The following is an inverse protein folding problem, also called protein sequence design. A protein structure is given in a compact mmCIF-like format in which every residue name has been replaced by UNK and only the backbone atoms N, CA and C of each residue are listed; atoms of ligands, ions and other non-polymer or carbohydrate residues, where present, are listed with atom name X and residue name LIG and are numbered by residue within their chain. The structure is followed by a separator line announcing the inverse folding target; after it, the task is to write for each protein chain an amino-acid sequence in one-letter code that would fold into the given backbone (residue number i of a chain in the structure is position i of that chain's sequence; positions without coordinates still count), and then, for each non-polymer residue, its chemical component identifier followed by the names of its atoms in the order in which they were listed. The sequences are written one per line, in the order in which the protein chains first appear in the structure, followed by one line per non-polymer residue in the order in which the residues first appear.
data_IF_132079206150
#
_entry.id   IF_132079206150
#
_cell.length_a   1.000
_cell.length_b   1.000
_cell.length_c   1.000
_cell.angle_alpha   90.00
_cell.angle_beta   90.00
_cell.angle_gamma   90.00
#
_symmetry.space_group_name_H-M   'P 1'
#
loop_
_entity.id
_entity.type
_entity.pdbx_description
1 polymer ?
#
# COMPACT_ATOMS: atom_id res chain seq x y z
N UNK A 1 -11.13 -22.04 -11.91
CA UNK A 1 -10.50 -20.61 -12.64
C UNK A 1 -9.92 -20.72 -13.86
N UNK A 2 -10.57 -18.78 -14.86
CA UNK A 2 -10.40 -18.58 -15.77
C UNK A 2 -8.69 -18.79 -16.03
N UNK A 3 -8.46 -19.44 -17.35
CA UNK A 3 -7.86 -19.51 -17.63
C UNK A 3 -7.38 -17.78 -18.61
N UNK A 4 -8.01 -16.37 -18.18
CA UNK A 4 -7.83 -15.65 -19.30
C UNK A 4 -6.16 -14.70 -18.65
N UNK A 5 -5.95 -14.21 -19.97
CA UNK A 5 -4.68 -13.21 -19.46
C UNK A 5 -4.93 -12.02 -19.37
N UNK A 6 -5.01 -11.38 -18.11
CA UNK A 6 -5.31 -9.90 -18.10
C UNK A 6 -3.97 -8.73 -19.06
N UNK A 7 -4.91 -7.77 -19.75
CA UNK A 7 -3.63 -6.81 -20.29
C UNK A 7 -3.05 -6.01 -19.85
N UNK A 8 -2.05 -5.22 -19.26
CA UNK A 8 -1.44 -4.28 -18.51
C UNK A 8 -0.46 -3.32 -19.34
N UNK A 9 -1.25 -2.18 -19.15
CA UNK A 9 -0.93 -1.04 -19.27
C UNK A 9 -0.10 0.07 -18.54
N UNK A 10 1.44 0.28 -18.38
CA UNK A 10 1.94 0.51 -17.23
C UNK A 10 2.43 2.01 -17.89
N UNK A 11 1.80 2.88 -16.66
CA UNK A 11 2.61 4.42 -16.81
C UNK A 11 3.18 4.90 -15.47
N UNK A 12 4.10 5.67 -15.90
CA UNK A 12 5.23 5.84 -15.40
C UNK A 12 6.27 4.84 -15.17
N UNK A 13 7.37 4.76 -16.26
CA UNK A 13 8.31 4.09 -16.44
C UNK A 13 9.60 4.28 -16.22
N UNK A 14 9.81 4.92 -15.01
CA UNK A 14 11.03 5.25 -14.03
C UNK A 14 11.17 3.42 -13.25
N UNK A 15 11.95 4.34 -12.37
CA UNK A 15 12.53 2.87 -11.19
C UNK A 15 11.95 2.15 -10.61
N UNK A 16 10.52 2.62 -9.99
CA UNK A 16 9.20 2.18 -9.48
C UNK A 16 8.41 1.38 -10.63
N UNK A 17 8.06 1.56 -11.86
CA UNK A 17 7.64 0.99 -13.18
C UNK A 17 8.32 -0.06 -13.13
N UNK A 18 9.69 -0.26 -13.51
CA UNK A 18 10.52 -1.58 -13.68
C UNK A 18 10.09 -2.67 -12.83
N UNK A 19 10.23 -1.98 -10.97
CA UNK A 19 9.68 -3.25 -9.96
C UNK A 19 8.24 -4.01 -10.23
N UNK A 20 7.45 -2.98 -10.83
CA UNK A 20 6.11 -3.30 -10.91
C UNK A 20 5.92 -4.70 -12.36
N UNK A 21 6.34 -4.04 -12.81
CA UNK A 21 6.59 -4.75 -14.38
C UNK A 21 6.88 -5.88 -14.34
N UNK A 22 8.08 -6.27 -13.17
CA UNK A 22 8.89 -7.44 -12.92
C UNK A 22 7.92 -8.18 -12.11
N UNK A 23 7.04 -7.24 -11.32
CA UNK A 23 5.83 -8.24 -10.73
C UNK A 23 4.80 -8.83 -11.86
N UNK A 24 4.11 -8.06 -12.43
CA UNK A 24 3.19 -8.38 -14.25
C UNK A 24 3.62 -9.61 -14.93
N UNK A 25 4.94 -9.10 -14.95
CA UNK A 25 5.70 -10.29 -15.64
C UNK A 25 6.09 -12.19 -15.08
N UNK A 26 5.69 -11.32 -14.04
CA UNK A 26 6.53 -12.81 -13.04
C UNK A 26 5.08 -13.29 -12.48
N UNK A 27 3.44 -12.93 -13.03
CA UNK A 27 2.29 -13.63 -13.15
C UNK A 27 1.67 -14.29 -14.06
N UNK A 28 1.18 -15.65 -14.11
CA UNK A 28 0.94 -16.18 -15.10
C UNK A 28 -0.19 -15.86 -15.93
N UNK A 29 -1.04 -14.87 -15.17
CA UNK A 29 -2.17 -14.33 -15.58
C UNK A 29 -2.35 -13.05 -15.94
N UNK A 30 -1.10 -12.01 -16.06
CA UNK A 30 -0.97 -11.19 -16.84
C UNK A 30 -0.35 -11.03 -17.91
N UNK A 31 -0.24 -9.89 -18.90
CA UNK A 31 0.59 -9.76 -19.60
C UNK A 31 0.52 -8.17 -20.30
N UNK A 32 1.88 -7.72 -19.83
CA UNK A 32 2.33 -6.01 -20.35
C UNK A 32 2.29 -5.97 -21.58
N UNK A 33 1.38 -5.19 -22.15
CA UNK A 33 1.10 -4.78 -23.72
C UNK A 33 1.46 -3.75 -23.97
N UNK A 34 1.66 -2.67 -23.09
CA UNK A 34 1.60 -1.21 -23.80
C UNK A 34 2.74 -0.73 -22.18
N UNK A 35 3.40 0.81 -22.37
CA UNK A 35 3.90 1.46 -21.24
C UNK A 35 4.17 2.97 -21.86
N UNK A 36 3.41 4.35 -21.11
CA UNK A 36 3.35 5.04 -21.17
C UNK A 36 4.42 6.17 -20.21
N UNK A 37 5.49 7.03 -20.69
CA UNK A 37 5.78 7.93 -19.70
C UNK A 37 6.66 9.50 -20.50
N UNK A 38 6.23 10.33 -20.18
CA UNK A 38 6.78 11.67 -20.95
C UNK A 38 8.54 11.51 -20.73
N UNK A 39 8.86 11.10 -20.10
CA UNK A 39 10.64 10.99 -20.48
C UNK A 39 10.78 9.92 -21.30
N UNK A 40 11.56 10.79 -22.31
CA UNK A 40 12.07 9.58 -23.25
C UNK A 40 12.93 8.50 -23.01
N UNK A 41 14.24 8.95 -21.64
CA UNK A 41 15.08 7.77 -21.08
C UNK A 41 14.17 6.85 -20.30
N UNK A 42 13.52 7.41 -19.54
CA UNK A 42 12.28 6.31 -19.00
C UNK A 42 11.78 5.42 -20.13
N UNK A 43 11.39 5.89 -20.79
CA UNK A 43 10.94 4.57 -22.01
C UNK A 43 11.90 3.96 -22.81
N UNK A 44 12.73 4.39 -22.92
CA UNK A 44 14.03 3.58 -23.89
C UNK A 44 14.64 2.22 -23.16
N UNK A 45 14.70 2.73 -21.53
CA UNK A 45 15.37 1.82 -20.66
C UNK A 45 14.40 0.46 -20.14
N UNK A 46 13.43 1.07 -20.31
CA UNK A 46 11.79 0.50 -20.01
C UNK A 46 11.72 -0.88 -21.08
N UNK A 47 11.48 0.00 -22.48
CA UNK A 47 11.58 -0.66 -23.56
C UNK A 47 12.60 -1.67 -24.16
N UNK A 48 13.96 -1.03 -23.54
CA UNK A 48 15.19 -2.36 -23.72
C UNK A 48 14.78 -3.90 -23.13
N UNK A 49 14.35 -3.48 -21.86
CA UNK A 49 14.05 -4.54 -21.10
C UNK A 49 12.69 -5.05 -20.95
N UNK A 50 11.29 -4.25 -21.36
CA UNK A 50 10.20 -5.04 -21.82
C UNK A 50 9.54 -4.68 -23.13
N UNK A 51 9.94 -5.21 -23.92
CA UNK A 51 9.96 -5.25 -25.70
C UNK A 51 8.30 -4.99 -25.53
N UNK A 52 7.44 -3.92 -25.66
CA UNK A 52 6.26 -3.64 -25.82
C UNK A 52 5.96 -2.51 -26.83
N UNK A 53 4.69 -1.83 -26.89
CA UNK A 53 4.33 -0.82 -27.28
C UNK A 53 4.49 0.27 -26.36
N UNK A 54 5.80 1.29 -27.08
CA UNK A 54 5.71 2.66 -25.96
C UNK A 54 5.09 4.34 -26.35
N UNK A 55 4.72 4.69 -25.20
CA UNK A 55 3.83 6.09 -25.55
C UNK A 55 4.37 7.05 -24.96
N UNK A 56 4.67 8.28 -25.61
CA UNK A 56 4.68 9.44 -24.61
C UNK A 56 3.29 9.61 -23.83
N UNK A 57 2.16 9.83 -23.88
CA UNK A 57 1.46 10.13 -23.76
C UNK A 57 0.15 9.11 -23.20
N UNK A 58 0.00 9.20 -22.17
CA UNK A 58 -0.86 7.46 -21.56
C UNK A 58 -2.37 7.83 -22.00
N UNK A 59 -2.86 9.06 -22.23
CA UNK A 59 -4.03 8.99 -22.85
C UNK A 59 -3.95 8.28 -24.73
N UNK A 60 -3.12 8.39 -25.14
CA UNK A 60 -2.69 7.90 -26.45
C UNK A 60 -2.48 5.88 -26.02
N UNK A 61 -2.12 5.68 -25.20
CA UNK A 61 -1.60 4.39 -24.79
C UNK A 61 -3.20 3.96 -24.40
N UNK A 62 -4.01 4.47 -23.87
CA UNK A 62 -5.33 4.09 -23.01
C UNK A 62 -6.55 4.01 -24.77
N UNK A 63 -6.30 5.27 -25.82
CA UNK A 63 -7.35 5.14 -26.50
C UNK A 63 -7.30 4.16 -27.72
N UNK A 64 -5.42 3.72 -27.47
CA UNK A 64 -5.10 2.72 -28.96
C UNK A 64 -4.82 1.09 -28.52
N UNK A 65 -4.65 0.91 -27.20
CA UNK A 65 -4.50 -0.25 -26.68
C UNK A 65 -5.52 -0.88 -25.84
N UNK A 66 -5.73 -2.09 -26.07
CA UNK A 66 -6.54 -2.75 -25.24
C UNK A 66 -6.55 -2.83 -23.91
N UNK A 67 -6.70 -2.59 -23.14
CA UNK A 67 -6.01 -2.71 -21.65
C UNK A 67 -7.14 -3.09 -20.34
N UNK A 68 -6.91 -4.08 -20.12
CA UNK A 68 -7.69 -4.58 -19.07
C UNK A 68 -7.36 -4.04 -17.55
N UNK A 69 -6.16 -3.79 -16.94
CA UNK A 69 -5.63 -3.30 -15.85
C UNK A 69 -4.78 -2.16 -16.45
N UNK A 70 -5.02 -0.94 -15.51
CA UNK A 70 -4.03 -0.01 -15.72
C UNK A 70 -3.32 0.07 -14.37
N UNK A 71 -1.89 0.59 -14.47
CA UNK A 71 -0.73 0.67 -13.24
C UNK A 71 0.05 1.49 -13.95
N UNK A 72 -0.67 3.01 -13.11
CA UNK A 72 -0.09 3.77 -12.74
C UNK A 72 0.88 4.31 -11.04
N UNK A 73 1.99 4.23 -11.89
CA UNK A 73 3.55 3.91 -10.80
C UNK A 73 3.75 5.37 -11.33
N UNK A 74 3.00 6.38 -10.35
CA UNK A 74 3.52 8.07 -10.38
C UNK A 74 3.82 8.15 -9.20
N UNK A 75 4.47 9.55 -9.16
CA UNK A 75 4.52 10.19 -7.68
C UNK A 75 3.08 10.69 -7.15
N UNK A 76 2.90 11.13 -6.31
CA UNK A 76 1.87 11.36 -5.88
C UNK A 76 0.58 12.52 -6.25
N UNK A 77 1.19 13.55 -6.42
CA UNK A 77 0.64 15.11 -7.76
C UNK A 77 0.03 14.36 -8.52
N UNK A 78 0.12 13.62 -9.63
CA UNK A 78 -0.21 13.29 -11.05
C UNK A 78 -1.23 12.06 -10.68
N UNK A 79 -0.91 11.25 -9.89
CA UNK A 79 -1.70 9.92 -9.33
C UNK A 79 -3.56 10.04 -9.23
N UNK A 80 -3.99 11.20 -8.58
CA UNK A 80 -5.71 11.43 -8.67
C UNK A 80 -5.73 11.56 -10.24
N UNK A 81 -5.71 12.32 -10.71
CA UNK A 81 -6.43 12.31 -11.85
C UNK A 81 -5.81 11.38 -13.65
N UNK A 82 -4.73 10.94 -13.21
CA UNK A 82 -4.59 9.44 -13.71
C UNK A 82 -5.30 8.53 -13.60
N UNK A 83 -5.56 8.56 -12.37
CA UNK A 83 -6.25 6.94 -11.74
C UNK A 83 -8.37 6.95 -12.38
N UNK A 84 -8.31 8.55 -12.58
CA UNK A 84 -9.90 9.25 -12.79
C UNK A 84 -9.84 8.69 -14.55
N UNK A 85 -8.72 9.13 -14.93
CA UNK A 85 -8.80 8.79 -16.56
C UNK A 85 -8.50 7.72 -17.15
N UNK A 86 -7.64 6.64 -16.39
CA UNK A 86 -8.22 5.29 -16.42
C UNK A 86 -9.31 4.63 -16.48
N UNK A 87 -9.84 4.83 -15.31
CA UNK A 87 -11.39 4.84 -15.01
C UNK A 87 -12.38 5.22 -16.12
N UNK A 88 -12.04 6.31 -16.40
CA UNK A 88 -12.85 6.66 -17.78
C UNK A 88 -12.83 6.34 -19.03
N UNK A 89 -12.01 5.74 -19.21
CA UNK A 89 -11.23 5.08 -20.60
C UNK A 89 -11.98 3.86 -20.26
N UNK A 90 -12.16 3.14 -19.23
CA UNK A 90 -12.76 2.10 -19.20
C UNK A 90 -12.47 1.04 -19.10
N UNK A 91 -11.41 0.67 -17.84
CA UNK A 91 -10.30 -0.39 -17.60
C UNK A 91 -11.07 -1.04 -16.67
N UNK A 92 -10.76 -2.16 -16.81
CA UNK A 92 -11.73 -3.44 -15.62
C UNK A 92 -11.11 -2.97 -13.73
N UNK A 93 -9.53 -2.77 -13.66
CA UNK A 93 -9.23 -2.80 -12.62
C UNK A 93 -8.12 -1.76 -12.84
N UNK A 94 -7.14 -1.10 -11.40
CA UNK A 94 -6.10 0.27 -11.53
C UNK A 94 -5.25 -0.40 -10.36
N UNK A 95 -4.28 -0.41 -10.27
CA UNK A 95 -3.34 -0.73 -9.43
C UNK A 95 -2.13 0.30 -9.18
N UNK A 96 -2.55 1.55 -8.16
CA UNK A 96 -1.22 2.65 -8.41
C UNK A 96 -0.37 2.41 -7.46
N UNK A 97 0.59 3.02 -7.65
CA UNK A 97 1.63 3.44 -6.00
C UNK A 97 0.53 3.92 -4.93
N UNK A 98 1.76 4.29 -3.92
CA UNK A 98 1.38 4.67 -2.54
C UNK A 98 1.87 5.70 -1.98
N UNK A 99 2.08 6.54 -1.18
CA UNK A 99 0.30 7.42 -1.04
C UNK A 99 -0.08 6.99 -2.23
N UNK A 100 -1.49 7.01 -2.37
CA UNK A 100 -2.28 7.10 -3.14
C UNK A 100 -3.21 8.79 -3.64
N UNK A 101 -2.73 9.27 -2.67
CA UNK A 101 -3.58 10.94 -2.40
C UNK A 101 -2.62 11.16 -1.59
N UNK A 102 -2.80 12.51 -1.96
CA UNK A 102 -2.10 13.75 -0.69
C UNK A 102 -3.11 14.12 0.35
N UNK A 103 -4.52 14.23 -0.61
CA UNK A 103 -6.31 15.11 0.50
C UNK A 103 -6.88 13.93 0.12
N UNK A 104 -7.81 13.97 1.45
CA UNK A 104 -9.00 12.96 1.57
C UNK A 104 -9.81 13.52 0.39
N UNK A 105 -10.10 14.42 -0.06
CA UNK A 105 -10.82 14.80 -1.58
C UNK A 105 -10.34 14.25 -2.60
N UNK A 106 -9.11 14.19 -3.05
CA UNK A 106 -8.45 13.61 -4.23
C UNK A 106 -8.57 11.97 -3.80
N UNK A 107 -8.63 11.28 -2.56
CA UNK A 107 -9.03 9.91 -2.68
C UNK A 107 -9.97 9.31 -2.23
N UNK A 108 -11.15 10.22 -2.08
CA UNK A 108 -12.54 10.28 -2.33
C UNK A 108 -12.98 10.48 -3.80
N UNK A 109 -12.53 10.81 -4.40
CA UNK A 109 -12.60 11.47 -5.75
C UNK A 109 -12.32 9.71 -6.71
N UNK A 110 -11.23 9.29 -6.25
CA UNK A 110 -10.47 8.48 -6.84
C UNK A 110 -11.54 7.06 -6.57
N UNK A 111 -12.10 6.79 -5.29
CA UNK A 111 -12.70 5.58 -4.83
C UNK A 111 -13.96 5.51 -5.64
N UNK A 112 -14.46 7.40 -5.39
CA UNK A 112 -15.78 6.97 -6.18
C UNK A 112 -16.30 7.22 -8.04
N UNK A 113 -15.31 7.47 -8.58
CA UNK A 113 -14.96 7.44 -9.58
C UNK A 113 -14.68 5.90 -10.12
N UNK A 114 -13.74 5.60 -9.71
CA UNK A 114 -13.57 4.07 -9.68
C UNK A 114 -14.85 3.38 -9.22
N UNK A 115 -15.43 3.54 -8.15
CA UNK A 115 -16.26 2.66 -7.90
C UNK A 115 -17.89 2.66 -8.19
N UNK A 116 -17.97 3.76 -8.86
CA UNK A 116 -19.37 4.03 -9.81
C UNK A 116 -19.06 3.66 -10.86
N UNK A 117 -18.26 3.27 -11.52
CA UNK A 117 -18.08 2.51 -12.86
C UNK A 117 -17.75 1.03 -13.22
N UNK A 118 -17.53 0.34 -11.75
CA UNK A 118 -17.66 -0.86 -11.37
C UNK A 118 -15.81 -1.33 -11.88
N UNK A 119 -15.11 -0.34 -11.03
CA UNK A 119 -13.87 -0.61 -11.11
C UNK A 119 -13.02 -0.71 -10.46
N UNK A 120 -12.23 -2.26 -10.18
CA UNK A 120 -11.69 -2.46 -9.14
C UNK A 120 -10.14 -1.40 -8.60
N UNK A 121 -9.89 -0.72 -7.54
CA UNK A 121 -8.89 0.36 -7.52
C UNK A 121 -8.17 -0.58 -6.15
N UNK A 122 -6.63 -0.68 -7.03
CA UNK A 122 -5.86 -1.39 -5.31
C UNK A 122 -4.94 0.16 -5.64
N UNK A 123 -4.29 0.13 -4.20
CA UNK A 123 -2.99 1.12 -4.27
C UNK A 123 -1.87 -0.25 -3.39
N UNK A 124 -0.48 0.11 -3.73
CA UNK A 124 0.95 -0.33 -3.68
C UNK A 124 0.99 -1.00 -2.29
N UNK A 125 0.86 -2.21 -1.95
CA UNK A 125 0.33 -2.57 -0.34
C UNK A 125 1.30 -3.64 -0.27
N UNK A 126 2.63 -4.04 -0.07
CA UNK A 126 2.89 -4.86 -0.18
C UNK A 126 3.21 -5.52 1.55
N UNK A 127 2.72 -5.13 2.48
CA UNK A 127 2.70 -5.74 4.14
C UNK A 127 1.24 -6.07 3.92
N UNK A 128 0.16 -5.69 4.10
CA UNK A 128 -1.08 -6.11 4.10
C UNK A 128 -1.87 -7.04 3.01
N UNK A 129 -0.44 -7.51 1.49
CA UNK A 129 -0.88 -8.50 0.61
C UNK A 129 0.29 -9.73 1.25
N UNK A 130 0.88 -9.79 2.49
CA UNK A 130 1.90 -10.97 2.71
C UNK A 130 1.13 -12.17 3.30
N UNK A 131 1.54 -12.94 2.84
CA UNK A 131 0.31 -14.52 3.13
C UNK A 131 0.36 -14.50 4.92
N UNK A 132 1.37 -14.21 5.52
CA UNK A 132 1.02 -14.47 7.00
C UNK A 132 0.34 -13.96 7.68
N UNK A 133 -0.05 -12.46 7.16
CA UNK A 133 -1.10 -11.81 7.60
C UNK A 133 -2.40 -12.47 7.41
N UNK A 134 -2.68 -12.79 6.44
CA UNK A 134 -3.76 -13.47 6.04
C UNK A 134 -3.93 -15.24 6.70
N UNK A 135 -2.69 -15.59 7.00
CA UNK A 135 -2.78 -16.64 7.76
C UNK A 135 -3.59 -16.56 8.78
N UNK A 136 -2.91 -15.81 9.73
CA UNK A 136 -3.10 -15.17 11.16
C UNK A 136 -4.35 -14.92 11.22
N UNK A 137 -4.66 -14.21 9.79
CA UNK A 137 -5.96 -13.14 10.08
C UNK A 137 -7.35 -14.95 9.42
N UNK A 138 -7.12 -15.61 9.02
CA UNK A 138 -7.82 -16.76 9.29
C UNK A 138 -8.42 -17.59 10.86
N UNK A 139 -6.96 -17.44 11.34
CA UNK A 139 -7.20 -18.21 12.76
C UNK A 139 -8.06 -17.52 13.51
N UNK A 140 -8.07 -15.77 13.44
CA UNK A 140 -8.84 -15.05 14.05
C UNK A 140 -10.49 -15.33 13.67
N UNK A 141 -11.03 -15.54 12.73
CA UNK A 141 -11.75 -15.26 11.56
C UNK A 141 -12.61 -16.99 12.15
N UNK A 142 -11.55 -17.76 12.25
CA UNK A 142 -12.61 -19.22 12.82
C UNK A 142 -12.28 -19.55 14.51
N UNK A 143 -11.99 -18.25 15.01
CA UNK A 143 -12.02 -18.10 16.72
C UNK A 143 -10.79 -19.19 16.95
N UNK A 144 -10.16 -19.32 16.41
CA UNK A 144 -8.76 -19.85 17.25
C UNK A 144 -8.27 -19.42 18.12
N UNK A 145 -7.82 -18.27 17.70
CA UNK A 145 -7.43 -16.95 18.51
C UNK A 145 -8.05 -16.33 19.56
N UNK A 146 -9.63 -16.17 19.26
CA UNK A 146 -10.89 -15.83 19.98
C UNK A 146 -11.04 -14.26 19.18
N UNK A 147 -11.21 -13.35 20.52
CA UNK A 147 -11.84 -11.95 19.84
C UNK A 147 -10.17 -11.08 19.75
N UNK A 148 -10.19 -10.24 19.01
CA UNK A 148 -8.79 -8.77 18.90
C UNK A 148 -9.72 -8.20 19.96
N UNK A 149 -8.49 -7.99 20.82
CA UNK A 149 -8.95 -6.86 21.53
C UNK A 149 -8.04 -5.61 21.82
N UNK A 150 -6.70 -5.80 21.59
CA UNK A 150 -5.73 -4.20 21.12
C UNK A 150 -4.74 -5.02 20.15
N UNK A 151 -4.28 -3.66 19.51
CA UNK A 151 -3.12 -3.68 18.36
C UNK A 151 -1.95 -3.22 18.60
N UNK A 152 -0.87 -3.85 18.57
CA UNK A 152 0.34 -2.47 18.25
C UNK A 152 1.08 -1.99 16.99
N UNK A 153 1.00 -1.41 16.60
CA UNK A 153 1.81 -1.16 15.50
C UNK A 153 3.06 -0.10 15.71
N UNK A 154 4.59 -1.06 15.90
CA UNK A 154 5.57 -0.41 16.21
C UNK A 154 6.17 0.30 15.02
N UNK A 155 6.53 1.30 14.68
CA UNK A 155 6.94 1.97 13.37
C UNK A 155 7.74 3.54 13.81
N UNK A 156 8.78 3.51 13.12
CA UNK A 156 9.22 4.85 13.11
C UNK A 156 9.89 4.94 11.44
N UNK A 157 8.76 6.14 10.88
CA UNK A 157 8.71 6.65 9.84
C UNK A 157 9.26 8.17 9.54
N UNK A 158 9.69 8.62 8.52
CA UNK A 158 9.96 9.75 8.30
C UNK A 158 8.36 10.62 7.64
N UNK A 159 7.74 9.63 7.27
CA UNK A 159 6.39 10.07 6.41
C UNK A 159 5.49 9.04 7.14
N UNK A 160 4.06 9.33 7.66
CA UNK A 160 3.09 8.00 8.11
C UNK A 160 2.34 8.12 6.69
N UNK A 161 1.92 8.92 5.95
CA UNK A 161 1.54 8.42 5.13
C UNK A 161 2.14 8.19 3.60
N UNK A 162 3.30 8.54 3.68
CA UNK A 162 4.08 8.18 2.70
C UNK A 162 4.97 6.90 2.70
N UNK A 163 5.23 6.66 4.20
CA UNK A 163 6.35 5.25 4.52
C UNK A 163 5.68 4.56 5.34
N UNK A 164 4.57 5.24 6.43
CA UNK A 164 3.96 4.12 7.43
C UNK A 164 2.74 3.58 6.93
N UNK A 165 2.17 4.38 6.05
CA UNK A 165 0.54 3.28 5.22
C UNK A 165 0.30 2.26 5.42
N UNK A 166 1.29 1.39 5.22
CA UNK A 166 1.42 -0.05 4.86
C UNK A 166 1.34 -0.66 6.24
N UNK A 167 1.76 -0.03 6.82
CA UNK A 167 1.53 -0.15 8.65
C UNK A 167 0.29 0.03 9.42
N UNK A 168 -0.17 1.00 8.79
CA UNK A 168 -2.03 1.50 9.00
C UNK A 168 -2.56 0.80 8.18
N UNK A 169 -2.02 -0.12 7.49
CA UNK A 169 -3.16 -0.75 6.42
C UNK A 169 -3.11 -1.75 7.50
N UNK A 170 -1.90 -3.02 7.89
CA UNK A 170 -1.65 -3.81 8.29
C UNK A 170 -2.73 -3.61 9.62
N UNK A 171 -3.17 -2.74 10.43
CA UNK A 171 -2.94 -2.47 11.81
C UNK A 171 -4.82 -2.90 11.26
N UNK A 172 -5.31 -2.14 10.08
CA UNK A 172 -7.15 -2.19 10.08
C UNK A 172 -7.05 -3.59 9.38
N UNK A 173 -6.22 -4.54 8.25
CA UNK A 173 -6.55 -5.80 8.45
C UNK A 173 -6.86 -6.53 9.86
N UNK A 174 -6.59 -6.47 10.72
CA UNK A 174 -6.38 -6.94 12.18
C UNK A 174 -7.14 -6.45 12.85
N UNK A 175 -7.95 -5.12 12.49
CA UNK A 175 -8.93 -4.67 13.08
C UNK A 175 -10.35 -5.52 12.30
N UNK A 176 -10.07 -5.75 11.51
CA UNK A 176 -11.42 -6.51 10.75
C UNK A 176 -12.14 -5.39 9.80
N UNK A 177 -11.44 -4.41 9.32
CA UNK A 177 -11.34 -3.73 8.70
C UNK A 177 -12.69 -2.68 8.90
N UNK A 178 -12.72 -2.27 9.80
CA UNK A 178 -13.65 -1.73 10.61
C UNK A 178 -13.23 -0.41 10.71
N UNK A 179 -14.76 0.45 10.11
CA UNK A 179 -13.98 1.64 10.82
C UNK A 179 -13.86 2.51 11.90
N UNK A 180 -13.34 3.24 11.47
CA UNK A 180 -12.54 4.03 13.20
C UNK A 180 -13.63 4.96 13.22
N UNK A 181 -13.59 5.11 14.85
CA UNK A 181 -14.90 5.99 15.81
C UNK A 181 -14.18 7.02 15.90
N UNK A 182 -12.69 6.99 16.74
CA UNK A 182 -12.20 8.56 16.56
C UNK A 182 -10.53 8.09 16.54
N UNK A 183 -10.05 8.83 16.94
CA UNK A 183 -8.38 9.12 17.05
C UNK A 183 -8.10 10.38 17.83
N UNK A 184 -7.01 9.52 18.89
CA UNK A 184 -6.03 10.75 19.25
C UNK A 184 -4.47 10.52 19.11
N UNK A 185 -3.91 11.30 18.90
CA UNK A 185 -2.37 11.76 18.06
C UNK A 185 -1.33 12.56 18.64
N UNK A 186 -0.24 12.60 17.66
CA UNK A 186 0.56 13.65 17.85
C UNK A 186 2.05 13.28 17.01
N UNK A 187 2.62 14.36 16.41
CA UNK A 187 3.31 14.94 15.20
C UNK A 187 4.80 14.81 15.68
N UNK A 188 5.43 14.46 15.66
CA UNK A 188 7.07 14.51 15.96
C UNK A 188 7.53 16.15 15.85
N UNK A 189 7.49 16.93 14.89
CA UNK A 189 8.19 18.08 14.66
C UNK A 189 7.14 19.32 14.65
N UNK A 190 6.32 19.52 13.86
CA UNK A 190 5.04 20.72 13.55
C UNK A 190 4.01 20.24 13.05
N UNK A 191 3.12 19.99 14.21
CA UNK A 191 1.40 19.84 13.60
C UNK A 191 0.66 20.78 12.89
N UNK A 192 1.16 22.10 12.70
CA UNK A 192 0.76 22.92 11.84
C UNK A 192 1.14 22.98 10.66
N UNK A 193 2.10 22.51 10.39
CA UNK A 193 2.33 22.03 8.67
C UNK A 193 1.80 21.09 8.09
N UNK A 194 1.50 21.25 6.93
CA UNK A 194 0.44 19.96 6.14
C UNK A 194 1.65 19.03 5.82
N UNK A 195 3.09 18.98 5.82
CA UNK A 195 4.22 18.23 5.71
C UNK A 195 3.84 16.38 6.30
N UNK A 196 3.78 15.71 5.81
CA UNK A 196 3.64 14.28 6.73
C UNK A 196 4.87 14.03 6.87
N UNK A 197 4.88 13.81 7.96
CA UNK A 197 5.91 13.52 9.08
C UNK A 197 5.44 11.92 9.91
N UNK A 198 6.54 11.94 10.50
CA UNK A 198 6.37 10.72 11.57
C UNK A 198 5.77 11.06 12.92
N UNK A 199 4.43 10.06 12.52
CA UNK A 199 3.16 10.30 13.65
C UNK A 199 3.11 8.96 14.67
N UNK A 200 2.38 9.19 15.24
CA UNK A 200 2.23 8.30 16.36
C UNK A 200 0.71 8.14 16.83
N UNK A 201 -0.55 7.73 17.79
CA UNK A 201 -1.75 7.45 18.03
C UNK A 201 -2.05 6.66 18.44
N UNK A 202 -3.34 6.77 19.29
CA UNK A 202 -4.39 5.86 19.50
C UNK A 202 -5.50 5.77 18.39
N UNK A 203 -6.03 5.19 18.32
CA UNK A 203 -7.16 4.67 17.21
C UNK A 203 -7.93 3.62 18.28
N UNK A 204 -9.81 4.60 17.91
CA UNK A 204 -10.81 3.40 18.39
C UNK A 204 -11.34 3.20 17.75
N UNK A 205 -11.60 1.65 17.37
CA UNK A 205 -12.73 1.47 16.09
C UNK A 205 -14.10 0.50 16.45
N UNK A 206 -14.99 1.32 15.75
CA UNK A 206 -16.46 1.09 16.01
C UNK A 206 -16.68 -0.25 16.49
N UNK A 207 -16.04 -1.64 15.90
CA UNK A 207 -16.41 -2.85 16.70
C UNK A 207 -15.51 -2.51 18.45
N UNK A 208 -14.93 -1.51 18.78
CA UNK A 208 -14.61 -1.85 19.90
C UNK A 208 -12.96 -2.06 20.28
N UNK A 209 -12.52 -2.57 19.32
CA UNK A 209 -10.79 -2.88 19.38
C UNK A 209 -9.75 -1.24 19.65
N UNK A 210 -9.47 -1.28 20.36
CA UNK A 210 -7.69 -0.63 20.51
C UNK A 210 -6.86 -0.86 19.74
N UNK A 211 -6.00 0.01 19.35
CA UNK A 211 -4.85 0.56 18.24
C UNK A 211 -3.97 1.41 18.97
N UNK A 212 -2.84 1.07 18.86
CA UNK A 212 -1.78 2.22 19.56
C UNK A 212 -0.62 1.93 18.25
N UNK A 213 -0.19 3.42 17.93
CA UNK A 213 0.36 3.32 16.55
C UNK A 213 2.08 4.30 17.73
N UNK A 214 3.18 3.48 17.78
CA UNK A 214 4.20 3.65 18.20
C UNK A 214 4.79 4.46 17.59
N UNK A 215 5.64 5.31 17.19
CA UNK A 215 6.24 6.30 16.00
C UNK A 215 8.02 6.36 16.74
N UNK A 216 8.22 5.76 17.96
CA UNK A 216 9.52 6.12 18.45
C UNK A 216 10.24 5.06 18.10
N UNK A 217 11.82 5.06 17.42
CA UNK A 217 12.67 3.97 17.59
C UNK A 217 12.57 3.02 18.65
N UNK A 218 11.93 1.64 18.07
CA UNK A 218 12.26 0.69 19.17
C UNK A 218 12.76 -0.57 18.80
N UNK A 219 13.41 -1.44 19.23
CA UNK A 219 13.90 -3.15 19.04
C UNK A 219 12.60 -3.97 18.28
N UNK A 220 11.26 -3.44 18.90
CA UNK A 220 9.99 -3.94 18.10
C UNK A 220 9.83 -3.75 17.08
N UNK A 221 9.68 -3.68 15.85
CA UNK A 221 9.28 -3.27 15.01
C UNK A 221 8.19 -4.02 13.84
N UNK A 222 7.16 -3.41 13.93
CA UNK A 222 5.94 -4.25 13.32
C UNK A 222 5.05 -4.35 13.66
N UNK A 223 3.52 -5.07 14.26
CA UNK A 223 2.26 -5.30 14.66
C UNK A 223 2.87 -6.66 15.65
N UNK A 224 1.85 -6.07 16.57
CA UNK A 224 1.39 -7.08 17.67
C UNK A 224 0.03 -7.09 17.74
N UNK A 225 -0.95 -8.29 17.58
CA UNK A 225 -2.22 -8.35 17.83
C UNK A 225 -2.45 -9.38 18.98
N UNK A 226 -3.20 -8.50 19.90
CA UNK A 226 -3.68 -9.27 20.81
C UNK A 226 -5.03 -9.66 21.13
N UNK A 227 -5.12 -11.15 21.16
CA UNK A 227 -6.89 -11.62 20.92
C UNK A 227 -7.14 -12.16 22.52
N UNK A 228 -8.40 -12.64 22.93
CA UNK A 228 -8.23 -13.55 24.03
C UNK A 228 -8.12 -14.71 24.44
N UNK A 229 -7.62 -15.28 23.29
CA UNK A 229 -7.11 -16.84 22.82
C UNK A 229 -6.02 -16.67 22.96
N UNK A 230 -4.81 -15.81 22.05
CA UNK A 230 -3.40 -16.01 21.44
C UNK A 230 -3.20 -14.58 21.03
N UNK A 231 -1.72 -14.52 20.63
CA UNK A 231 -1.27 -13.57 20.38
C UNK A 231 -0.41 -13.55 19.12
N UNK A 232 -0.70 -12.38 18.05
CA UNK A 232 0.22 -12.48 16.92
C UNK A 232 1.29 -11.36 17.19
N UNK A 233 2.69 -11.56 16.82
CA UNK A 233 3.78 -10.92 16.83
C UNK A 233 4.50 -10.80 15.24
N UNK A 234 4.61 -9.91 14.55
CA UNK A 234 5.53 -9.61 13.46
C UNK A 234 6.42 -8.64 13.53
N UNK A 235 7.63 -8.63 12.65
CA UNK A 235 8.48 -8.06 12.48
C UNK A 235 8.29 -7.11 10.93
N UNK A 236 7.37 -7.63 10.41
CA UNK A 236 6.88 -7.41 8.78
C UNK A 236 8.04 -8.60 8.23
N UNK A 237 8.92 -9.34 8.49
CA UNK A 237 10.15 -10.21 7.87
C UNK A 237 9.35 -11.71 8.81
N UNK A 238 9.74 -11.70 10.11
CA UNK A 238 9.32 -12.92 10.91
C UNK A 238 8.17 -12.54 12.11
N UNK A 239 7.36 -13.49 12.14
CA UNK A 239 6.05 -13.79 13.01
C UNK A 239 6.49 -14.87 13.83
N UNK A 240 5.60 -14.36 15.09
CA UNK A 240 5.18 -16.20 15.65
C UNK A 240 3.84 -15.98 15.99
N UNK A 241 3.04 -16.93 16.31
CA UNK A 241 1.68 -17.23 16.80
C UNK A 241 1.83 -17.80 18.12
N UNK A 242 1.18 -17.08 19.43
CA UNK A 242 0.82 -18.06 20.76
C UNK A 242 -0.16 -17.95 20.60
N UNK A 243 -0.61 -19.84 20.93
CA UNK A 243 -1.72 -19.42 21.86
C UNK A 243 -2.43 -20.37 22.90
N UNK A 244 -3.59 -20.04 23.70
CA UNK A 244 -3.59 -20.47 24.84
C UNK A 244 -4.36 -19.04 25.44
N UNK A 245 -4.87 -18.82 26.65
CA UNK A 245 -4.96 -17.88 26.37
C UNK A 245 -6.36 -18.59 28.23
N UNK A 246 -7.33 -17.34 28.70
CA UNK A 246 -8.30 -18.18 29.03
C UNK A 246 -7.94 -18.83 30.54
N UNK A 247 -6.29 -18.63 31.53
CA UNK A 247 -6.14 -19.35 32.31
C UNK A 247 -5.19 -20.32 31.65
N UNK A 248 -4.55 -20.54 30.47
CA UNK A 248 -3.83 -21.62 30.09
C UNK A 248 -2.39 -21.05 29.65
N UNK A 249 -1.33 -21.27 29.75
CA UNK A 249 -0.25 -20.77 29.61
C UNK A 249 0.17 -20.60 27.87
N UNK A 250 0.00 -19.49 27.52
CA UNK A 250 0.32 -19.25 26.05
C UNK A 250 1.62 -20.21 25.12
N UNK A 251 1.51 -20.86 24.41
CA UNK A 251 2.46 -21.61 23.84
C UNK A 251 2.74 -21.10 22.16
N UNK A 252 4.26 -21.12 21.89
CA UNK A 252 4.67 -20.37 20.67
C UNK A 252 3.95 -21.73 19.79
N UNK A 253 3.70 -21.51 18.50
CA UNK A 253 3.55 -22.72 17.44
C UNK A 253 4.27 -22.74 16.60
N UNK A 254 5.22 -23.59 16.86
CA UNK A 254 6.19 -23.79 15.91
C UNK A 254 5.92 -24.16 14.61
N UNK A 255 6.61 -23.94 13.85
CA UNK A 255 6.49 -23.94 12.46
C UNK A 255 5.73 -23.87 11.69
N UNK A 256 4.69 -22.89 12.59
CA UNK A 256 3.55 -22.09 12.24
C UNK A 256 3.78 -21.48 10.38
N UNK A 257 4.79 -20.97 10.09
CA UNK A 257 5.02 -20.16 8.99
C UNK A 257 5.74 -20.54 8.23
N UNK A 258 6.37 -22.06 8.18
CA UNK A 258 7.50 -22.93 7.85
C UNK A 258 7.05 -23.04 5.95
N UNK A 259 5.64 -22.58 6.22
CA UNK A 259 5.08 -23.25 4.45
C UNK A 259 5.48 -21.80 3.37
N UNK A 260 5.60 -20.33 4.26
CA UNK A 260 6.25 -19.53 3.43
C UNK A 260 7.61 -18.91 3.37
N UNK A 261 8.42 -20.40 3.72
CA UNK A 261 10.19 -19.81 3.41
C UNK A 261 10.65 -18.76 4.32
N UNK A 262 11.45 -18.24 3.83
CA UNK A 262 12.09 -17.01 4.08
C UNK A 262 11.48 -15.59 3.76
N UNK A 263 10.82 -15.35 4.64
CA UNK A 263 9.83 -14.40 4.65
C UNK A 263 10.89 -13.29 4.27
N UNK A 264 11.95 -12.82 3.96
CA UNK A 264 12.65 -11.86 3.58
C UNK A 264 12.19 -11.21 2.39
N UNK A 265 11.17 -10.43 1.86
CA UNK A 265 10.93 -9.73 1.15
C UNK A 265 12.05 -8.71 0.38
N UNK A 266 12.33 -8.22 1.21
CA UNK A 266 13.34 -7.23 0.85
C UNK A 266 14.59 -7.45 0.01
N UNK A 267 14.90 -8.64 0.14
CA UNK A 267 16.26 -9.40 -0.40
C UNK A 267 15.86 -10.75 -1.02
N UNK A 268 13.92 -11.11 -1.46
CA UNK A 268 13.51 -11.46 -2.00
C UNK A 268 13.84 -11.37 -3.91
N UNK A 269 14.63 -12.27 -5.04
CA UNK A 269 15.09 -12.08 -6.31
C UNK A 269 13.54 -11.46 -6.96
N UNK A 270 12.32 -12.09 -6.63
CA UNK A 270 11.74 -12.48 -7.82
C UNK A 270 10.37 -10.65 -7.88
N UNK A 271 10.49 -9.74 -7.42
CA UNK A 271 9.66 -8.64 -7.16
C UNK A 271 8.14 -9.27 -6.42
N UNK A 272 8.91 -9.85 -5.08
CA UNK A 272 7.54 -10.78 -4.43
C UNK A 272 6.40 -9.75 -4.07
N UNK A 273 6.94 -8.52 -3.69
CA UNK A 273 6.46 -7.09 -2.81
C UNK A 273 5.32 -6.58 -3.97
N UNK A 274 5.56 -6.57 -4.38
CA UNK A 274 4.02 -6.54 -5.88
C UNK A 274 3.51 -7.32 -6.49
N UNK A 275 3.86 -8.81 -6.15
CA UNK A 275 3.27 -10.39 -6.31
C UNK A 275 1.97 -10.46 -5.79
N UNK A 276 1.79 -9.67 -4.21
CA UNK A 276 0.85 -10.23 -3.50
C UNK A 276 -0.33 -8.91 -3.89
N UNK A 277 -0.03 -7.91 -4.44
CA UNK A 277 -0.67 -6.87 -4.90
C UNK A 277 -1.70 -7.07 -6.20
N UNK A 278 -0.67 -7.01 -6.97
CA UNK A 278 -0.99 -8.14 -8.24
C UNK A 278 -1.88 -9.06 -8.54
N UNK A 279 -1.46 -9.94 -7.51
CA UNK A 279 -2.25 -11.34 -7.48
C UNK A 279 -3.76 -10.97 -6.87
N UNK A 280 -3.91 -10.21 -6.00
CA UNK A 280 -4.99 -9.57 -5.33
C UNK A 280 -6.20 -8.58 -6.47
N UNK A 281 -5.66 -8.23 -6.92
CA UNK A 281 -6.44 -7.72 -8.45
C UNK A 281 -6.82 -8.63 -9.45
N UNK A 282 -5.91 -9.50 -9.68
CA UNK A 282 -6.34 -10.87 -10.99
C UNK A 282 -7.76 -11.21 -9.93
N UNK A 283 -7.64 -11.70 -8.36
CA UNK A 283 -8.35 -12.09 -7.94
C UNK A 283 -9.93 -11.37 -7.84
N UNK A 284 -9.22 -10.42 -8.09
CA UNK A 284 -11.00 -9.43 -7.71
C UNK A 284 -11.60 -9.51 -9.61
N UNK A 285 -10.67 -9.66 -10.40
CA UNK A 285 -11.56 -9.89 -11.42
C UNK A 285 -11.44 -11.00 -11.99
N UNK A 286 -11.29 -12.12 -11.09
CA UNK A 286 -12.12 -13.60 -11.45
C UNK A 286 -13.16 -13.54 -10.49
N UNK A 287 -12.96 -13.20 -9.39
CA UNK A 287 -14.06 -13.34 -8.49
C UNK A 287 -14.87 -12.29 -8.31
N UNK A 288 -15.05 -11.22 -8.61
CA UNK A 288 -15.98 -10.30 -8.30
C UNK A 288 -15.83 -9.74 -6.99
N UNK A 289 -14.57 -9.57 -6.30
CA UNK A 289 -14.53 -9.08 -4.97
C UNK A 289 -13.41 -7.85 -4.72
N UNK A 290 -13.46 -7.11 -3.60
CA UNK A 290 -12.36 -6.29 -3.68
C UNK A 290 -11.35 -6.44 -3.56
N UNK A 291 -9.96 -6.10 -4.27
CA UNK A 291 -8.68 -6.14 -3.79
C UNK A 291 -8.16 -5.97 -2.27
N UNK A 292 -7.21 -6.98 -1.65
CA UNK A 292 -7.07 -6.74 -0.42
C UNK A 292 -6.46 -5.33 -0.10
N UNK A 293 -5.82 -4.72 -0.60
CA UNK A 293 -5.02 -3.18 -0.88
C UNK A 293 -6.11 -2.47 -1.68
N UNK A 294 -7.50 -2.51 -1.20
CA UNK A 294 -8.20 -1.45 -2.23
C UNK A 294 -8.32 -0.20 -2.06
N UNK A 295 -8.49 0.66 -2.95
CA UNK A 295 -8.31 2.08 -2.92
C UNK A 295 -9.03 2.68 -1.76
N UNK A 296 -10.54 2.28 -1.22
CA UNK A 296 -11.22 2.52 -0.13
C UNK A 296 -9.97 2.71 1.46
N UNK A 297 -9.72 1.24 1.61
CA UNK A 297 -8.96 1.03 2.39
C UNK A 297 -7.79 2.11 2.45
N UNK A 298 -7.18 2.20 1.50
CA UNK A 298 -5.74 3.30 1.18
C UNK A 298 -6.34 4.95 1.87
N UNK A 299 -7.34 4.80 1.18
CA UNK A 299 -8.06 6.63 1.95
C UNK A 299 -8.53 6.38 3.30
N UNK A 300 -8.85 5.23 3.74
CA UNK A 300 -9.00 5.15 5.54
C UNK A 300 -7.71 5.40 6.13
N UNK A 301 -6.46 5.19 5.60
CA UNK A 301 -5.37 4.85 5.94
C UNK A 301 -4.78 6.62 6.67
N UNK A 302 -4.92 6.77 4.68
CA UNK A 302 -4.94 8.59 5.07
C UNK A 302 -5.54 9.29 5.95
N UNK A 303 -6.58 9.39 6.16
CA UNK A 303 -7.68 9.74 6.99
C UNK A 303 -7.40 9.25 8.68
N UNK A 304 -6.67 8.26 8.94
CA UNK A 304 -6.19 7.95 10.20
C UNK A 304 -4.98 9.06 10.29
N UNK A 305 -3.92 8.78 9.29
CA UNK A 305 -2.69 9.74 9.76
C UNK A 305 -2.78 11.33 9.57
N UNK A 306 -4.28 11.65 8.90
CA UNK A 306 -4.29 12.83 9.13
C UNK A 306 -5.06 13.23 10.32
N UNK A 307 -6.08 12.62 10.77
CA UNK A 307 -6.62 12.12 12.17
C UNK A 307 -5.64 12.89 13.54
N UNK A 308 -4.38 11.59 13.09
CA UNK A 308 -3.33 12.29 14.23
C UNK A 308 -2.53 13.87 14.40
N UNK A 309 -2.86 14.10 13.43
CA UNK A 309 -2.03 15.75 13.16
C UNK A 309 -3.04 16.49 13.49
N UNK A 310 -4.96 16.17 13.35
CA UNK A 310 -5.62 17.19 13.66
C UNK A 310 -5.78 17.24 15.22
N UNK A 311 -5.86 15.75 15.39
CA UNK A 311 -5.61 15.87 17.25
C UNK A 311 -4.46 16.78 17.94
N UNK A 312 -3.22 16.85 17.82
CA UNK A 312 -2.02 17.47 17.43
C UNK A 312 -2.88 19.04 17.56
N UNK A 313 -3.26 19.45 16.87
CA UNK A 313 -3.49 20.74 16.64
C UNK A 313 -4.80 21.45 17.18
N UNK A 314 -5.30 20.40 17.81
CA UNK A 314 -6.41 20.52 18.79
C UNK A 314 -6.28 20.36 20.07
N UNK A 315 -4.81 20.49 20.16
CA UNK A 315 -4.34 20.03 22.02
C UNK A 315 -4.39 18.30 22.29
N UNK A 316 -4.55 17.51 21.20
CA UNK A 316 -4.76 15.89 22.00
C UNK A 316 -6.45 15.94 21.51
N UNK A 317 -7.05 16.56 21.61
CA UNK A 317 -8.13 16.26 21.14
C UNK A 317 -8.46 15.12 20.65
N UNK A 318 -9.90 14.39 20.84
CA UNK A 318 -9.90 13.25 19.74
C UNK A 318 -10.81 13.98 18.66
N UNK A 319 -10.19 13.15 17.52
CA UNK A 319 -11.19 13.78 16.27
C UNK A 319 -11.78 12.34 15.86
N UNK A 320 -13.11 12.88 15.63
CA UNK A 320 -13.93 11.61 15.23
C UNK A 320 -14.18 11.46 13.83
N UNK A 321 -14.41 10.12 13.21
CA UNK A 321 -14.57 9.75 12.13
C UNK A 321 -15.74 9.20 11.14
N UNK A 322 -15.98 10.03 10.22
CA UNK A 322 -15.35 10.53 9.35
C UNK A 322 -14.93 11.68 9.62
N UNK A 323 -13.81 12.38 8.76
CA UNK A 323 -13.64 13.59 9.02
C UNK A 323 -14.12 14.59 8.24
N UNK A 324 -14.99 15.65 9.14
CA UNK A 324 -15.76 16.36 8.01
C UNK A 324 -15.17 17.09 6.95
N UNK A 325 -14.24 17.72 6.85
CA UNK A 325 -13.10 18.71 6.17
C UNK A 325 -12.35 17.67 5.04
N UNK A 326 -12.45 17.47 4.05
CA UNK A 326 -12.07 16.66 2.94
C UNK A 326 -11.29 17.51 2.32
N UNK A 327 -11.17 18.55 2.30
CA UNK A 327 -10.18 19.43 1.75
C UNK A 327 -8.19 19.01 2.24
N UNK A 328 -8.62 18.33 3.61
CA UNK A 328 -7.62 18.35 4.35
C UNK A 328 -5.88 17.82 3.89
N UNK A 329 -4.94 17.50 3.82
CA UNK A 329 -4.00 16.74 3.42
C UNK A 329 -3.04 16.88 3.93
N UNK A 330 -2.50 15.31 3.76
CA UNK A 330 -0.63 15.27 4.47
C UNK A 330 0.46 15.77 2.89
N UNK A 331 1.06 16.67 2.84
CA UNK A 331 1.89 16.42 1.56
C UNK A 331 2.87 15.61 2.23
N UNK A 332 3.53 14.29 1.06
CA UNK A 332 5.11 13.74 1.94
C UNK A 332 6.12 14.29 0.92
N UNK A 333 7.60 14.40 1.23
CA UNK A 333 8.51 14.97 0.30
C UNK A 333 8.65 14.97 -0.89
N UNK A 334 9.29 16.09 -1.25
CA UNK A 334 9.14 16.42 -2.22
C UNK A 334 9.29 15.32 -3.64
N UNK A 335 10.75 15.07 -3.37
CA UNK A 335 10.71 13.20 -4.38
C UNK A 335 9.69 12.17 -4.40
N UNK A 336 8.25 12.19 -3.16
CA UNK A 336 7.73 11.04 -3.70
C UNK A 336 6.46 11.84 -4.12
N UNK A 337 6.17 13.40 -3.66
CA UNK A 337 5.05 14.06 -4.24
C UNK A 337 5.32 14.34 -5.89
N UNK A 338 6.39 14.68 -6.27
CA UNK A 338 7.04 15.21 -7.75
C UNK A 338 7.89 14.14 -8.69
N UNK A 339 8.07 14.46 -9.22
CA UNK A 339 8.55 13.79 -10.25
C UNK A 339 10.10 13.94 -9.53
N UNK A 340 11.07 13.20 -9.59
CA UNK A 340 12.24 12.71 -9.17
C UNK A 340 13.09 13.86 -9.90
N UNK A 341 13.45 13.51 -10.93
CA UNK A 341 14.42 14.50 -12.05
C UNK A 341 13.95 16.08 -11.90
N UNK A 342 12.54 16.43 -11.77
CA UNK A 342 12.63 18.10 -11.41
C UNK A 342 13.04 18.09 -9.89
N UNK A 343 13.05 17.03 -9.03
CA UNK A 343 13.05 17.74 -7.65
C UNK A 343 14.82 17.55 -7.54
N UNK A 344 15.24 16.53 -7.78
CA UNK A 344 16.59 16.16 -7.56
C UNK A 344 17.91 16.54 -9.38
N UNK A 345 17.32 16.97 -10.12
CA UNK A 345 18.28 17.16 -11.22
C UNK A 345 18.48 15.60 -12.28
N UNK A 346 18.47 15.60 -13.76
CA UNK A 346 18.66 15.26 -14.52
C UNK A 346 19.88 14.13 -14.11
N UNK A 347 21.16 14.77 -13.45
CA UNK A 347 22.42 13.76 -12.80
C UNK A 347 22.02 13.07 -12.35
N UNK A 348 21.62 13.29 -11.19
CA UNK A 348 20.87 12.52 -9.90
C UNK A 348 19.70 11.18 -10.25
N UNK A 349 19.23 11.98 -11.23
CA UNK A 349 17.95 11.14 -11.39
C UNK A 349 18.56 9.81 -12.64
N UNK A 350 19.29 10.35 -13.13
CA UNK A 350 20.02 9.36 -14.13
C UNK A 350 20.91 8.03 -13.15
N UNK A 351 21.30 8.44 -12.22
CA UNK A 351 22.41 7.46 -11.49
C UNK A 351 21.11 6.40 -10.99
N UNK A 352 20.06 7.24 -10.35
CA UNK A 352 19.49 6.31 -9.81
C UNK A 352 18.50 5.43 -10.37
N UNK A 353 17.96 6.00 -11.69
CA UNK A 353 17.56 4.95 -12.98
C UNK A 353 18.41 3.76 -13.10
N UNK A 354 19.81 4.03 -13.68
CA UNK A 354 20.91 3.21 -13.78
C UNK A 354 21.21 2.01 -13.01
N UNK A 355 21.03 2.80 -11.51
CA UNK A 355 20.98 1.51 -10.61
C UNK A 355 19.99 0.64 -10.50
N UNK A 356 18.92 0.97 -10.76
CA UNK A 356 17.34 -0.14 -10.81
C UNK A 356 17.41 -0.45 -12.11
N UNK A 357 18.47 -0.15 -13.46
CA UNK A 357 18.48 -1.11 -14.63
C UNK A 357 19.42 -2.17 -14.50
N UNK A 358 20.50 -2.22 -13.71
CA UNK A 358 21.53 -3.04 -13.69
C UNK A 358 20.97 -3.96 -12.40
N UNK A 359 20.43 -3.62 -11.32
CA UNK A 359 20.54 -4.81 -10.62
C UNK A 359 19.96 -6.03 -11.20
N UNK A 360 20.50 -7.25 -10.39
CA UNK A 360 19.99 -8.41 -10.85
C UNK A 360 19.06 -8.65 -9.59
N UNK A 361 17.82 -9.61 -10.29
CA UNK A 361 16.80 -9.43 -9.83
C UNK A 361 17.30 -10.72 -8.23
N UNK A 362 17.13 -9.09 -7.43
CA UNK A 362 17.15 -9.42 -6.05
C UNK A 362 18.36 -8.96 -5.09
N UNK A 363 18.45 -7.80 -6.30
CA UNK A 363 19.45 -6.39 -4.73
C UNK A 363 18.16 -5.91 -4.03
N UNK A 364 18.24 -5.99 -2.59
CA UNK A 364 18.03 -5.46 -1.39
C UNK A 364 18.40 -3.97 -1.77
N UNK A 365 17.04 -3.16 -1.91
CA UNK A 365 17.37 -1.16 -1.81
C UNK A 365 16.73 -1.12 -0.31
N UNK A 366 17.29 -0.31 0.25
CA UNK A 366 17.65 0.59 1.44
C UNK A 366 16.35 1.76 1.76
#
# INVERSE_FOLDING_TARGET
MTDQIYKVGMIGLGRKGHGHARGYEGNPRTEIVAGADPDADNRTLFLKRFPVTGYSDYHEMLQHEQIDIAAPILPVSPNPEVVIDCARAGVKAIYCEKPMASSLQESDQMVEETRSRGIYLASGDAYRNMPQHWKVRRLIDSGEMGEVQSINLYQSTNEISGGGCQGLSVMRLFAGDSDVDWVTGWCDTDPLSDDDQNMGGYVKFKNGIDAFVHNKPSAVRGIEVVCTEGIYRSSFDIGEVLLGGNQKALKVQEGFFDEFGSTDHWTSPSGTRQRGGIQAIVESLDQGIDPRCSGDNMGKVLEIAIGFRESHRRGFAPVKFPIEDRSLALYPKPGRLHNKKDVYGEEAYAEMIGQASDKPIGGAEV
#
